data_IF_181392194069
#
_entry.id   IF_181392194069
#
_cell.length_a   1.000
_cell.length_b   1.000
_cell.length_c   1.000
_cell.angle_alpha   90.00
_cell.angle_beta   90.00
_cell.angle_gamma   90.00
#
_symmetry.space_group_name_H-M   'P 1'
#
loop_
_entity.id
_entity.type
_entity.pdbx_description
1 polymer ?
#
# COMPACT_ATOMS: atom_id res chain seq x y z
N UNK A 1 -17.34 8.94 -6.32
CA UNK A 1 -16.68 7.97 -6.57
C UNK A 1 -14.89 7.99 -5.74
N UNK A 2 -14.99 7.25 -5.14
CA UNK A 2 -13.89 7.27 -4.11
C UNK A 2 -12.59 6.42 -4.48
N UNK A 3 -11.58 6.79 -5.34
CA UNK A 3 -10.27 5.96 -5.10
C UNK A 3 -9.39 6.11 -4.37
N UNK A 4 -8.32 5.07 -4.19
CA UNK A 4 -6.84 5.11 -3.49
C UNK A 4 -5.91 4.79 -4.03
N UNK A 5 -4.90 5.41 -3.75
CA UNK A 5 -3.28 4.82 -4.87
C UNK A 5 -2.63 4.06 -3.44
N UNK A 6 -2.26 2.64 -4.06
CA UNK A 6 -1.67 2.06 -3.33
C UNK A 6 0.20 2.48 -3.68
N UNK A 7 0.92 2.34 -2.70
CA UNK A 7 2.31 3.05 -3.00
C UNK A 7 2.71 1.47 -1.96
N UNK A 8 4.17 1.34 -2.68
CA UNK A 8 5.34 0.13 -2.12
C UNK A 8 6.36 1.02 -2.00
N UNK A 9 7.36 1.14 -0.81
CA UNK A 9 8.64 1.68 -0.15
C UNK A 9 9.83 0.22 -0.04
N UNK A 10 10.40 0.80 -1.25
CA UNK A 10 11.51 -0.47 -0.46
C UNK A 10 13.01 0.19 -0.16
N UNK A 11 13.60 -0.88 0.95
CA UNK A 11 14.51 -0.04 1.68
C UNK A 11 14.76 1.52 2.06
N UNK A 12 13.78 1.62 2.62
CA UNK A 12 13.35 2.89 3.25
C UNK A 12 13.32 4.49 1.89
N UNK A 13 13.36 4.12 0.51
CA UNK A 13 13.15 4.75 -0.33
C UNK A 13 11.87 5.55 -0.33
N UNK A 14 11.90 6.18 -1.98
CA UNK A 14 10.51 6.92 -1.76
C UNK A 14 9.67 6.12 -2.30
N UNK A 15 8.09 6.48 -1.95
CA UNK A 15 6.90 5.75 -2.90
C UNK A 15 6.62 5.46 -4.08
N UNK A 16 6.55 4.34 -4.62
CA UNK A 16 6.60 4.22 -6.03
C UNK A 16 5.06 3.46 -6.74
N UNK A 17 4.10 4.16 -6.77
CA UNK A 17 3.12 3.90 -7.20
C UNK A 17 2.93 2.48 -7.77
N UNK A 18 1.98 1.46 -7.28
CA UNK A 18 1.79 -0.03 -7.67
C UNK A 18 0.60 0.43 -8.31
N UNK A 19 -1.06 0.39 -7.62
CA UNK A 19 -2.09 0.50 -8.55
C UNK A 19 -2.79 1.48 -7.63
N UNK A 20 -4.11 1.12 -8.15
CA UNK A 20 -5.51 1.99 -7.87
C UNK A 20 -6.24 0.91 -7.55
N UNK A 21 -7.05 1.40 -6.29
CA UNK A 21 -8.13 0.60 -5.93
C UNK A 21 -9.36 1.52 -5.30
N UNK A 22 -10.93 1.06 -5.50
CA UNK A 22 -12.05 1.79 -5.65
C UNK A 22 -12.44 1.32 -4.18
N UNK A 23 -11.96 0.31 -3.66
CA UNK A 23 -12.98 -0.54 -2.31
C UNK A 23 -11.94 -0.90 -1.61
N UNK A 24 -12.47 -1.10 -0.56
CA UNK A 24 -11.48 -2.31 0.58
C UNK A 24 -10.99 -3.29 0.44
N UNK A 25 -12.30 -4.30 -0.16
CA UNK A 25 -11.64 -5.45 -0.80
C UNK A 25 -10.35 -5.35 -2.06
N UNK A 26 -10.26 -4.37 -3.08
CA UNK A 26 -9.31 -4.53 -4.24
C UNK A 26 -8.12 -4.01 -3.53
N UNK A 27 -8.11 -3.31 -2.31
CA UNK A 27 -6.91 -2.79 -1.58
C UNK A 27 -6.12 -4.11 -1.11
N UNK A 28 -7.48 -4.59 -0.01
CA UNK A 28 -6.35 -5.84 0.51
C UNK A 28 -5.96 -6.90 -0.11
N UNK A 29 -6.35 -7.32 -1.74
CA UNK A 29 -5.79 -7.90 -2.27
C UNK A 29 -4.26 -7.30 -3.20
N UNK A 30 -4.41 -5.92 -3.24
CA UNK A 30 -2.92 -5.26 -3.64
C UNK A 30 -2.27 -5.85 -2.54
N UNK A 31 -2.59 -5.33 -1.03
CA UNK A 31 -1.92 -6.03 0.20
C UNK A 31 -1.03 -7.25 0.07
N UNK A 32 -2.23 -8.19 -0.34
CA UNK A 32 -1.41 -9.80 -0.26
C UNK A 32 -1.06 -10.08 -1.64
N UNK A 33 -0.85 -9.56 -2.82
CA UNK A 33 0.00 -9.38 -3.83
C UNK A 33 0.96 -9.08 -3.53
N UNK A 34 1.17 -7.91 -2.89
CA UNK A 34 2.84 -7.36 -2.60
C UNK A 34 3.21 -7.66 -1.51
N UNK A 35 2.73 -8.95 -0.74
CA UNK A 35 3.51 -9.73 0.37
C UNK A 35 3.72 -10.96 -0.51
N UNK A 36 2.96 -11.42 -0.67
CA UNK A 36 3.81 -12.52 -1.89
C UNK A 36 5.08 -12.14 -2.71
N UNK A 37 5.27 -11.05 -3.30
CA UNK A 37 5.60 -10.40 -4.52
C UNK A 37 7.21 -10.62 -3.68
N UNK A 38 7.23 -9.92 -2.32
CA UNK A 38 8.27 -9.68 -1.70
C UNK A 38 9.39 -8.71 -1.72
N UNK A 39 8.74 -8.15 -2.82
CA UNK A 39 9.65 -7.08 -3.40
C UNK A 39 10.16 -5.74 -2.72
N UNK A 40 8.88 -5.27 -1.99
CA UNK A 40 8.43 -4.17 -1.26
C UNK A 40 8.89 -4.21 0.29
N UNK A 41 9.12 -3.26 1.33
CA UNK A 41 8.98 -3.58 2.31
C UNK A 41 7.89 -2.79 3.21
N UNK A 42 7.49 -2.31 2.28
CA UNK A 42 6.28 -1.66 3.26
C UNK A 42 5.10 -0.79 1.77
N UNK A 43 3.76 -1.30 2.74
CA UNK A 43 2.91 -0.63 1.52
C UNK A 43 1.81 0.72 2.57
N UNK A 44 1.55 1.77 1.43
CA UNK A 44 1.19 2.71 1.59
C UNK A 44 -0.46 2.70 0.67
N UNK A 45 -1.35 3.41 1.41
CA UNK A 45 -2.52 3.91 0.95
C UNK A 45 -2.57 5.14 1.25
N UNK A 46 -2.94 5.96 -0.04
CA UNK A 46 -3.43 7.45 0.04
C UNK A 46 -4.66 7.57 -0.42
N UNK A 47 -5.08 8.59 -0.20
CA UNK A 47 -6.37 9.25 -0.40
C UNK A 47 -6.57 9.80 -2.05
N UNK A 48 -7.04 10.20 -2.53
CA UNK A 48 -7.40 11.13 -3.99
C UNK A 48 -6.21 12.54 -3.93
N UNK A 49 -6.41 12.89 -2.78
CA UNK A 49 -5.87 14.19 -1.89
C UNK A 49 -4.14 14.09 -1.57
N UNK A 50 -3.77 13.12 -1.72
CA UNK A 50 -2.74 12.43 -1.04
C UNK A 50 -2.45 12.09 0.19
N UNK A 51 -3.53 12.00 1.03
CA UNK A 51 -3.79 11.91 2.50
C UNK A 51 -3.20 10.57 2.73
N UNK A 52 -2.57 9.88 3.54
CA UNK A 52 -2.58 8.82 3.86
C UNK A 52 -3.49 7.71 4.66
N UNK A 53 -3.63 6.89 4.50
CA UNK A 53 -4.73 6.23 5.02
C UNK A 53 -4.46 5.14 5.48
N UNK A 54 -3.21 4.06 5.48
CA UNK A 54 -2.49 3.13 6.31
C UNK A 54 -1.17 3.01 5.70
N UNK A 55 -0.62 2.47 6.61
CA UNK A 55 0.96 1.82 6.42
C UNK A 55 1.05 0.59 6.99
N UNK A 56 1.64 -0.28 5.96
CA UNK A 56 1.33 -1.75 6.94
C UNK A 56 3.41 -2.37 6.51
N UNK A 57 3.85 -2.67 7.61
CA UNK A 57 5.01 -3.20 7.24
C UNK A 57 4.42 -4.96 6.48
N UNK A 58 5.31 -4.77 5.53
CA UNK A 58 5.05 -6.35 4.42
C UNK A 58 5.92 -7.27 5.03
N UNK A 59 6.90 -7.49 5.81
CA UNK A 59 7.39 -8.84 6.36
C UNK A 59 6.76 -9.07 7.47
N UNK A 60 6.26 -8.22 8.30
CA UNK A 60 5.46 -8.37 9.71
C UNK A 60 4.29 -8.33 9.74
N UNK A 61 3.25 -7.78 8.40
CA UNK A 61 1.98 -7.92 8.80
C UNK A 61 1.84 -6.88 9.63
N UNK A 62 2.37 -6.02 10.02
CA UNK A 62 2.59 -5.09 11.40
C UNK A 62 1.90 -3.95 10.62
N UNK A 63 0.61 -2.78 11.61
CA UNK A 63 0.03 -1.82 11.05
C UNK A 63 0.72 -0.67 11.70
N UNK A 64 2.07 0.37 10.23
CA UNK A 64 2.67 1.22 11.08
C UNK A 64 2.50 2.49 11.10
N UNK A 65 1.16 3.30 10.47
CA UNK A 65 0.84 3.89 10.67
C UNK A 65 -0.77 4.14 10.07
#
# INVERSE_FOLDING_TARGET
>A
MRSYKIFGIKDGGAEEWVTTVSNAADGKQAHNDMKQQGYFDYIRCRDVLGGLRFEYNLATGRKTA
#
